data_IF_806749864513
#
_entry.id   IF_806749864513
#
_cell.length_a   1.000
_cell.length_b   1.000
_cell.length_c   1.000
_cell.angle_alpha   90.00
_cell.angle_beta   90.00
_cell.angle_gamma   90.00
#
_symmetry.space_group_name_H-M   'P 1'
#
loop_
_entity.id
_entity.type
_entity.pdbx_description
1 polymer ?
#
# COMPACT_ATOMS: atom_id res chain seq x y z
N UNK A 1 19.94 -8.78 -8.72
CA UNK A 1 18.90 -7.82 -8.68
C UNK A 1 18.68 -7.43 -10.23
N UNK A 2 18.53 -7.74 -11.56
CA UNK A 2 18.27 -7.07 -12.60
C UNK A 2 17.65 -5.24 -12.29
N UNK A 3 18.00 -4.73 -13.21
CA UNK A 3 17.38 -2.96 -13.35
C UNK A 3 15.81 -3.01 -13.83
N UNK A 4 15.37 -3.94 -14.42
CA UNK A 4 14.02 -4.27 -14.29
C UNK A 4 12.93 -4.71 -13.01
N UNK A 5 14.20 -5.30 -12.44
CA UNK A 5 13.47 -5.94 -11.61
C UNK A 5 13.39 -5.07 -9.58
N UNK A 6 14.43 -4.07 -9.89
CA UNK A 6 14.24 -2.66 -9.61
C UNK A 6 13.33 -1.93 -9.22
N UNK A 7 13.15 -1.96 -10.93
CA UNK A 7 12.04 -0.46 -11.07
C UNK A 7 10.78 -1.64 -10.94
N UNK A 8 10.64 -2.22 -10.71
CA UNK A 8 8.89 -3.40 -11.00
C UNK A 8 8.90 -3.31 -9.41
N UNK A 9 10.00 -3.24 -8.84
CA UNK A 9 9.53 -3.56 -7.18
C UNK A 9 9.69 -1.85 -6.19
N UNK A 10 9.86 -0.99 -7.44
CA UNK A 10 10.25 0.78 -6.86
C UNK A 10 8.74 1.74 -7.02
N UNK A 11 8.42 0.53 -8.56
CA UNK A 11 6.90 1.46 -8.71
C UNK A 11 5.62 0.66 -8.03
N UNK A 12 5.49 -0.42 -7.31
CA UNK A 12 4.99 -0.84 -5.80
C UNK A 12 4.56 0.62 -4.91
N UNK A 13 6.03 1.36 -4.80
CA UNK A 13 5.81 2.33 -4.04
C UNK A 13 5.25 3.97 -4.47
N UNK A 14 5.07 4.17 -5.73
CA UNK A 14 4.67 4.78 -6.73
C UNK A 14 3.39 5.32 -5.94
N UNK A 15 2.47 4.17 -6.11
CA UNK A 15 0.47 4.01 -6.39
C UNK A 15 0.58 3.86 -4.81
N UNK A 16 1.15 3.05 -4.05
CA UNK A 16 1.02 2.52 -2.93
C UNK A 16 0.72 4.07 -2.15
N UNK A 17 2.29 4.60 -1.86
CA UNK A 17 2.15 5.80 -1.07
C UNK A 17 1.25 7.26 -1.70
N UNK A 18 0.76 7.17 -2.79
CA UNK A 18 -0.07 8.14 -3.74
C UNK A 18 -1.63 7.91 -3.14
N UNK A 19 -1.85 6.54 -3.01
CA UNK A 19 -3.26 6.42 -2.59
C UNK A 19 -3.38 6.29 -1.06
N UNK A 20 -2.33 6.51 -0.51
CA UNK A 20 -2.70 6.37 0.79
C UNK A 20 -2.51 7.78 1.48
N UNK A 21 -2.18 9.38 0.73
CA UNK A 21 -2.02 10.06 0.90
C UNK A 21 -3.54 11.28 0.85
N UNK A 22 -4.13 10.35 -0.59
CA UNK A 22 -5.34 10.04 -1.14
C UNK A 22 -6.54 10.19 -0.16
N UNK A 23 -5.78 8.54 0.51
CA UNK A 23 -6.68 8.20 1.67
C UNK A 23 -6.73 9.04 3.22
N UNK A 24 -5.85 9.51 3.43
CA UNK A 24 -5.87 10.08 4.60
C UNK A 24 -6.06 11.44 4.81
N UNK A 25 -5.54 12.30 3.35
CA UNK A 25 -5.85 14.13 3.29
C UNK A 25 -7.15 13.96 2.79
N UNK A 26 -7.29 13.95 1.42
CA UNK A 26 -8.53 13.78 0.84
C UNK A 26 -9.32 13.66 1.49
N UNK A 27 -9.53 11.92 1.54
CA UNK A 27 -10.98 11.21 1.55
C UNK A 27 -11.91 12.07 3.02
N UNK A 28 -11.37 12.26 4.31
CA UNK A 28 -12.15 12.77 5.03
C UNK A 28 -12.55 14.18 4.67
N UNK A 29 -11.76 15.44 4.52
CA UNK A 29 -12.21 16.16 4.06
C UNK A 29 -13.36 16.41 3.05
N UNK A 30 -13.24 15.15 1.93
CA UNK A 30 -14.08 15.23 0.59
C UNK A 30 -15.62 14.64 1.43
N UNK A 31 -15.50 13.96 2.26
CA UNK A 31 -16.91 12.72 3.00
C UNK A 31 -17.35 14.11 3.64
N UNK A 32 -16.86 14.83 4.61
CA UNK A 32 -17.56 15.82 5.45
C UNK A 32 -17.91 16.78 4.59
N UNK A 33 -17.35 17.55 3.17
CA UNK A 33 -17.60 18.53 2.53
C UNK A 33 -18.83 17.93 1.60
N UNK A 34 -18.44 17.33 0.45
CA UNK A 34 -19.44 16.56 -0.12
C UNK A 34 -20.16 15.98 -0.39
N UNK A 35 -20.34 15.13 1.25
CA UNK A 35 -21.35 13.84 1.26
C UNK A 35 -22.45 13.98 2.27
N UNK A 36 -21.45 15.01 3.44
CA UNK A 36 -22.27 15.49 4.22
C UNK A 36 -21.79 14.65 5.90
N UNK A 37 -20.65 14.06 6.15
CA UNK A 37 -20.63 13.40 7.37
C UNK A 37 -20.18 14.49 7.87
N UNK A 38 -20.89 14.62 9.44
CA UNK A 38 -20.04 14.57 10.33
C UNK A 38 -18.07 14.75 11.03
N UNK A 39 -17.34 15.98 10.40
CA UNK A 39 -15.89 15.86 10.85
C UNK A 39 -15.50 15.00 12.04
N UNK A 40 -16.57 15.08 13.29
CA UNK A 40 -16.00 14.42 14.20
C UNK A 40 -16.33 12.92 14.12
N UNK A 41 -17.32 12.30 13.51
CA UNK A 41 -18.16 11.07 13.22
C UNK A 41 -16.33 10.62 12.16
N UNK A 42 -15.95 11.37 11.45
CA UNK A 42 -15.08 10.57 10.88
C UNK A 42 -13.78 10.49 11.36
N UNK A 43 -13.57 12.22 12.02
CA UNK A 43 -12.51 11.80 12.77
C UNK A 43 -11.99 10.42 14.28
N UNK A 44 -13.59 10.33 14.73
CA UNK A 44 -13.37 9.22 15.74
C UNK A 44 -13.68 7.82 14.81
N UNK A 45 -13.93 7.62 13.44
CA UNK A 45 -13.84 6.38 12.90
C UNK A 45 -12.22 6.25 12.21
N UNK A 46 -11.97 7.18 12.22
CA UNK A 46 -10.42 7.51 12.04
C UNK A 46 -9.66 6.87 13.29
N UNK A 47 -9.80 7.37 14.38
CA UNK A 47 -8.88 7.12 15.71
C UNK A 47 -9.17 5.47 15.95
N UNK A 48 -10.63 4.87 15.44
CA UNK A 48 -10.92 3.86 15.97
C UNK A 48 -9.94 2.73 14.82
N UNK A 49 -10.44 2.84 13.94
CA UNK A 49 -9.56 2.71 12.88
C UNK A 49 -8.10 2.02 13.28
N UNK A 50 -7.33 3.11 13.79
CA UNK A 50 -6.02 2.99 13.63
C UNK A 50 -5.81 2.28 14.89
N UNK A 51 -6.58 2.25 15.90
CA UNK A 51 -6.00 1.52 16.85
C UNK A 51 -6.46 -0.60 16.47
N UNK A 52 -7.23 -0.53 15.32
CA UNK A 52 -7.51 -2.30 14.64
C UNK A 52 -6.39 -2.16 13.99
N UNK A 53 -5.75 -0.90 13.38
CA UNK A 53 -4.22 -0.71 12.37
C UNK A 53 -3.58 -1.52 13.05
N UNK A 54 -2.83 -1.22 14.37
CA UNK A 54 -1.64 -1.56 15.01
C UNK A 54 -1.88 -3.19 14.99
N UNK A 55 -3.27 -3.72 15.57
CA UNK A 55 -3.13 -5.04 16.21
C UNK A 55 -3.35 -5.90 14.70
N UNK A 56 -3.58 -5.35 12.90
CA UNK A 56 -3.53 -6.37 12.30
C UNK A 56 -2.10 -6.18 11.71
N UNK A 57 -1.37 -5.13 11.68
CA UNK A 57 -0.39 -5.27 11.48
C UNK A 57 1.16 -6.06 12.39
N UNK A 58 0.82 -6.39 13.61
CA UNK A 58 1.16 -7.57 14.20
C UNK A 58 1.00 -8.79 13.55
N UNK A 59 -0.70 -9.02 13.54
CA UNK A 59 -0.73 -10.51 13.35
C UNK A 59 -0.32 -10.83 11.79
N UNK A 60 -0.65 -9.57 10.60
CA UNK A 60 -0.06 -9.52 9.21
C UNK A 60 1.30 -9.96 9.18
N UNK A 61 2.23 -9.26 9.73
CA UNK A 61 3.91 -9.40 10.22
C UNK A 61 3.99 -10.91 10.88
N UNK A 62 3.16 -11.28 11.51
CA UNK A 62 3.86 -12.84 12.26
C UNK A 62 3.21 -14.02 11.54
N UNK A 63 1.98 -13.44 10.22
CA UNK A 63 1.67 -14.39 9.25
C UNK A 63 2.53 -14.33 8.23
N UNK A 64 3.09 -13.11 7.74
CA UNK A 64 4.19 -12.99 7.02
C UNK A 64 5.42 -13.90 7.35
N UNK A 65 6.43 -13.70 8.27
CA UNK A 65 6.99 -14.34 8.68
C UNK A 65 7.02 -16.24 8.65
N UNK A 66 5.28 -16.40 9.21
CA UNK A 66 5.06 -17.58 8.93
C UNK A 66 5.40 -18.44 7.94
N UNK A 67 4.75 -17.61 6.59
CA UNK A 67 4.70 -17.96 5.59
C UNK A 67 6.04 -18.18 4.94
N UNK A 68 7.09 -17.10 4.89
CA UNK A 68 8.64 -16.86 4.95
C UNK A 68 9.20 -18.36 5.19
N UNK A 69 8.89 -18.97 6.31
CA UNK A 69 9.78 -19.66 6.92
C UNK A 69 8.97 -21.19 6.19
N UNK A 70 7.87 -21.08 6.24
CA UNK A 70 7.27 -22.31 5.20
C UNK A 70 7.79 -22.47 3.92
N UNK A 71 8.62 -21.59 3.25
CA UNK A 71 9.12 -21.45 1.91
C UNK A 71 7.85 -21.01 1.01
N UNK A 72 6.52 -20.36 1.00
CA UNK A 72 6.01 -19.15 0.61
C UNK A 72 6.51 -18.29 0.20
N UNK A 73 6.12 -17.45 -1.15
CA UNK A 73 6.80 -16.39 -1.49
C UNK A 73 5.76 -15.52 -1.31
N UNK A 74 6.59 -14.26 -0.93
CA UNK A 74 5.75 -12.75 -0.57
C UNK A 74 4.83 -12.39 -1.52
N UNK A 75 5.35 -12.29 -2.79
CA UNK A 75 4.58 -12.08 -3.74
C UNK A 75 3.51 -12.43 -3.99
N UNK A 76 2.74 -13.53 -3.76
CA UNK A 76 1.50 -13.94 -3.74
C UNK A 76 0.67 -12.85 -2.86
N UNK A 77 1.02 -12.83 -1.39
CA UNK A 77 0.64 -11.97 -0.16
C UNK A 77 0.43 -10.53 -0.56
N UNK A 78 1.76 -10.04 -1.33
CA UNK A 78 1.55 -8.52 -1.92
C UNK A 78 0.76 -8.59 -2.54
N UNK A 79 0.24 -9.58 -4.07
CA UNK A 79 -0.86 -9.07 -5.05
C UNK A 79 -1.94 -9.11 -3.84
N UNK A 80 -2.22 -10.24 -3.51
CA UNK A 80 -3.48 -10.10 -2.96
C UNK A 80 -4.00 -9.15 -1.89
N UNK A 81 -2.73 -8.77 -1.24
CA UNK A 81 -3.10 -7.19 -0.27
C UNK A 81 -3.66 -5.98 -1.89
N UNK A 82 -3.10 -6.04 -2.44
CA UNK A 82 -2.82 -5.03 -3.70
C UNK A 82 -4.84 -5.73 -4.57
N UNK A 83 -5.33 -6.50 -4.79
CA UNK A 83 -6.29 -6.55 -4.97
C UNK A 83 -7.79 -6.37 -4.51
N UNK A 84 -7.36 -6.66 -2.89
CA UNK A 84 -8.35 -5.98 -2.33
C UNK A 84 -8.43 -4.32 -1.47
N UNK A 85 -6.66 -4.27 -1.94
CA UNK A 85 -7.06 -2.56 -1.60
C UNK A 85 -7.42 -2.03 -3.02
N UNK A 86 -7.57 -2.46 -3.89
CA UNK A 86 -7.67 -1.59 -5.48
C UNK A 86 -9.30 -1.81 -5.73
N UNK A 87 -10.14 -2.91 -4.70
CA UNK A 87 -11.59 -3.11 -4.53
C UNK A 87 -11.78 -2.31 -3.38
N UNK A 88 -11.00 -1.79 -2.08
CA UNK A 88 -11.81 -1.04 -1.40
C UNK A 88 -11.64 0.38 -2.33
N UNK A 89 -10.99 1.04 -2.49
CA UNK A 89 -10.53 2.18 -3.00
C UNK A 89 -11.54 2.49 -4.10
N UNK A 90 -11.93 1.51 -4.72
CA UNK A 90 -12.89 1.28 -5.29
C UNK A 90 -14.40 1.71 -5.28
N UNK A 91 -14.48 1.22 -3.59
CA UNK A 91 -15.91 1.30 -2.85
C UNK A 91 -15.71 2.50 -2.39
N UNK A 92 -14.83 3.21 -1.94
CA UNK A 92 -14.71 4.45 -1.54
C UNK A 92 -14.59 5.65 -2.38
N UNK A 93 -13.75 5.63 -3.45
CA UNK A 93 -13.95 6.68 -4.48
C UNK A 93 -14.81 6.76 -5.52
N UNK A 94 -15.39 5.55 -6.39
CA UNK A 94 -16.40 5.31 -6.66
C UNK A 94 -18.11 5.33 -6.45
N UNK A 95 -18.13 4.38 -5.50
CA UNK A 95 -19.92 4.47 -5.08
C UNK A 95 -20.01 5.67 -4.25
N UNK A 96 -19.02 6.29 -3.35
CA UNK A 96 -19.24 7.45 -2.70
C UNK A 96 -20.78 7.58 -2.03
N UNK A 97 -21.03 6.68 -1.07
CA UNK A 97 -22.37 6.46 -0.45
C UNK A 97 -22.20 7.43 0.88
N UNK A 98 -23.21 8.32 1.40
CA UNK A 98 -23.26 9.14 2.17
C UNK A 98 -23.86 7.82 3.61
N UNK A 99 -23.36 6.29 3.66
CA UNK A 99 -24.12 5.61 4.25
C UNK A 99 -22.71 5.51 5.47
N UNK A 100 -22.76 5.79 6.44
CA UNK A 100 -21.27 6.12 7.40
C UNK A 100 -20.92 4.68 8.23
N UNK A 101 -21.82 3.72 7.79
CA UNK A 101 -21.27 2.14 7.98
C UNK A 101 -20.46 1.39 6.46
N UNK A 102 -21.02 2.09 5.62
CA UNK A 102 -20.19 1.54 4.31
C UNK A 102 -19.12 2.38 4.01
N UNK A 103 -18.66 3.58 4.99
CA UNK A 103 -17.68 4.27 4.89
C UNK A 103 -16.46 3.36 6.00
N UNK A 104 -16.84 3.20 6.98
CA UNK A 104 -16.10 2.21 8.02
C UNK A 104 -15.94 0.93 7.71
N UNK A 105 -16.56 0.50 6.70
CA UNK A 105 -16.39 -0.72 6.11
C UNK A 105 -15.13 -0.74 5.24
N UNK A 106 -15.58 0.21 4.42
CA UNK A 106 -14.13 0.16 2.92
C UNK A 106 -13.14 0.66 3.41
N UNK A 107 -13.16 1.61 4.59
CA UNK A 107 -11.92 2.57 5.17
C UNK A 107 -11.11 1.42 5.82
N UNK A 108 -11.93 0.90 6.47
CA UNK A 108 -11.34 -0.22 7.20
C UNK A 108 -10.54 -1.91 6.55
N UNK A 109 -11.17 -1.59 5.34
CA UNK A 109 -10.65 -2.83 4.11
C UNK A 109 -9.67 -2.54 3.76
N UNK A 110 -9.41 -0.91 3.50
CA UNK A 110 -8.38 -0.35 2.62
C UNK A 110 -6.69 -0.17 3.51
N UNK A 111 -7.28 0.27 4.93
CA UNK A 111 -6.12 -0.22 5.77
C UNK A 111 -5.45 -1.32 5.89
N UNK A 112 -6.65 -2.29 6.23
CA UNK A 112 -6.09 -3.93 6.53
C UNK A 112 -5.09 -4.57 5.34
N UNK A 113 -5.72 -4.01 3.79
CA UNK A 113 -5.21 -4.82 2.71
C UNK A 113 -3.96 -3.78 2.07
N UNK A 114 -3.79 -2.55 2.73
CA UNK A 114 -2.62 -1.53 2.38
C UNK A 114 -1.73 -2.64 3.44
N UNK A 115 -1.90 -3.36 4.41
CA UNK A 115 -0.85 -3.48 5.33
C UNK A 115 -0.57 -4.93 5.03
N UNK A 116 -1.44 -5.85 4.47
CA UNK A 116 -1.47 -6.70 3.77
C UNK A 116 -0.05 -6.95 2.92
N UNK A 117 -0.62 -5.28 1.87
CA UNK A 117 0.65 -5.46 0.97
C UNK A 117 2.09 -4.95 1.56
N UNK A 118 1.64 -3.95 2.07
CA UNK A 118 3.38 -3.18 2.56
C UNK A 118 4.02 -3.83 3.60
N UNK A 119 3.25 -4.30 4.39
CA UNK A 119 4.33 -5.13 5.15
C UNK A 119 5.41 -6.60 4.83
N UNK A 120 4.90 -7.60 3.89
CA UNK A 120 5.78 -8.54 3.30
C UNK A 120 6.56 -7.73 2.19
N UNK A 121 6.07 -6.53 1.79
CA UNK A 121 6.65 -5.65 0.66
C UNK A 121 8.45 -4.96 0.84
N UNK A 122 8.22 -4.61 2.54
CA UNK A 122 8.87 -3.75 3.20
C UNK A 122 10.03 -4.71 3.63
N UNK A 123 10.05 -6.03 3.87
CA UNK A 123 10.56 -6.77 4.51
C UNK A 123 11.63 -7.29 3.18
N UNK A 124 11.16 -7.46 2.03
CA UNK A 124 12.03 -7.40 0.99
C UNK A 124 13.38 -6.66 1.09
N UNK A 125 13.30 -5.45 1.08
CA UNK A 125 14.16 -4.74 1.52
C UNK A 125 15.13 -5.28 2.77
N UNK A 126 14.55 -5.26 3.92
CA UNK A 126 15.45 -5.56 5.07
C UNK A 126 16.24 -7.01 4.85
N UNK A 127 15.60 -8.05 4.38
CA UNK A 127 16.53 -9.28 3.96
C UNK A 127 17.53 -9.60 2.38
N UNK A 128 17.64 -8.42 2.06
CA UNK A 128 18.46 -8.01 0.79
C UNK A 128 20.21 -8.33 2.20
N UNK A 129 20.02 -9.07 2.51
CA UNK A 129 21.79 -8.88 3.55
C UNK A 129 23.16 -9.14 2.87
N UNK A 130 22.80 -10.12 2.16
CA UNK A 130 24.24 -10.01 1.42
C UNK A 130 25.25 -8.99 0.76
N UNK A 131 24.64 -7.71 0.41
CA UNK A 131 25.33 -6.49 0.23
C UNK A 131 24.68 -5.34 0.38
N UNK A 132 25.18 -4.30 1.30
CA UNK A 132 24.78 -3.23 1.58
C UNK A 132 24.39 -2.44 0.27
N UNK A 133 25.52 -2.58 -0.23
CA UNK A 133 25.31 -1.17 -1.77
C UNK A 133 23.73 -1.77 -2.57
N UNK A 134 23.65 -2.98 -2.63
CA UNK A 134 22.15 -3.58 -3.29
C UNK A 134 21.11 -3.01 -2.33
N UNK A 135 20.81 -3.35 -1.10
CA UNK A 135 20.13 -2.65 -0.30
C UNK A 135 19.96 -1.44 -0.35
N UNK A 136 21.12 -0.40 0.34
CA UNK A 136 20.79 0.84 -0.11
C UNK A 136 19.86 1.54 -1.54
N UNK A 137 20.92 0.87 -2.80
CA UNK A 137 19.92 0.75 -3.87
C UNK A 137 18.49 0.98 -3.98
N UNK A 138 18.36 -0.23 -3.72
CA UNK A 138 16.60 -0.46 -3.19
C UNK A 138 15.78 0.42 -2.76
N UNK A 139 16.81 0.22 -1.74
CA UNK A 139 15.86 1.49 -0.60
C UNK A 139 15.64 2.83 -1.36
N UNK A 140 16.87 3.66 -1.43
CA UNK A 140 16.71 4.73 -2.20
C UNK A 140 15.53 4.60 -3.54
N UNK A 141 15.75 3.71 -4.67
CA UNK A 141 14.88 3.88 -5.57
C UNK A 141 13.38 3.71 -5.38
N UNK A 142 12.88 2.77 -4.53
CA UNK A 142 11.75 2.64 -3.29
C UNK A 142 11.19 4.02 -3.25
N UNK A 143 12.06 4.74 -2.24
CA UNK A 143 11.67 6.01 -1.44
C UNK A 143 11.35 7.21 -2.63
N UNK A 144 12.54 7.51 -3.88
CA UNK A 144 12.32 8.03 -4.57
C UNK A 144 10.68 8.12 -5.50
N UNK A 145 10.63 6.73 -5.97
CA UNK A 145 8.94 6.26 -6.16
C UNK A 145 7.88 6.62 -5.46
N UNK A 146 7.92 6.15 -4.19
CA UNK A 146 6.83 6.76 -2.72
C UNK A 146 7.06 8.53 -2.81
N UNK A 147 8.09 9.52 -2.54
CA UNK A 147 7.87 10.69 -2.75
C UNK A 147 7.31 11.23 -4.78
N UNK A 148 7.39 10.54 -5.72
CA UNK A 148 6.76 11.23 -6.97
C UNK A 148 5.00 10.38 -6.38
N UNK A 149 4.82 9.22 -5.92
CA UNK A 149 3.32 9.01 -6.02
C UNK A 149 2.54 9.67 -5.23
N UNK A 150 3.68 10.74 -3.93
CA UNK A 150 2.73 11.56 -2.78
C UNK A 150 2.65 12.92 -3.64
N UNK A 151 3.80 13.00 -4.62
CA UNK A 151 3.79 14.25 -5.09
C UNK A 151 2.59 14.41 -6.22
N UNK A 152 2.34 12.95 -7.18
CA UNK A 152 1.28 13.08 -7.73
C UNK A 152 0.02 12.98 -7.41
N UNK A 153 -0.35 12.34 -6.18
CA UNK A 153 -1.30 12.59 -5.13
C UNK A 153 -1.84 13.95 -4.75
N UNK A 154 -1.26 14.94 -5.29
CA UNK A 154 -1.75 16.61 -4.73
C UNK A 154 -1.60 16.99 -5.99
N UNK A 155 -1.12 16.67 -7.06
CA UNK A 155 -1.33 17.20 -8.86
C UNK A 155 -2.35 16.79 -9.23
N UNK A 156 -2.14 15.64 -9.22
CA UNK A 156 -3.89 15.34 -10.08
C UNK A 156 -4.70 15.62 -9.44
N UNK A 157 -5.06 15.92 -8.27
CA UNK A 157 -6.63 16.34 -7.94
C UNK A 157 -6.82 18.15 -8.54
N UNK A 158 -5.19 18.58 -8.12
CA UNK A 158 -5.52 20.06 -8.44
C UNK A 158 -5.49 20.24 -9.91
N UNK A 159 -5.04 19.35 -10.43
CA UNK A 159 -4.90 19.64 -12.37
C UNK A 159 -6.19 19.61 -12.54
N UNK A 160 -7.43 18.22 -12.15
CA UNK A 160 -8.16 18.13 -12.67
C UNK A 160 -9.39 19.11 -12.64
N UNK A 161 -9.13 19.95 -11.06
CA UNK A 161 -9.60 20.57 -10.76
C UNK A 161 -9.87 22.02 -11.30
N UNK A 162 -8.72 22.44 -11.91
CA UNK A 162 -8.26 23.22 -12.90
C UNK A 162 -8.85 23.49 -13.86
N UNK A 163 -8.57 22.41 -14.75
CA UNK A 163 -9.37 22.14 -16.00
C UNK A 163 -10.79 21.76 -16.09
N UNK A 164 -11.21 21.34 -15.18
CA UNK A 164 -13.12 21.40 -15.23
C UNK A 164 -13.45 22.64 -14.58
N UNK A 165 -12.69 23.40 -13.81
CA UNK A 165 -13.39 24.76 -13.37
C UNK A 165 -14.78 24.69 -12.29
N UNK A 166 -13.76 23.55 -11.29
CA UNK A 166 -14.42 23.13 -10.01
C UNK A 166 -13.82 22.97 -9.10
N UNK A 167 -14.68 23.08 -8.27
CA UNK A 167 -13.83 23.30 -6.64
C UNK A 167 -13.22 21.56 -6.38
N UNK A 168 -11.78 21.44 -6.10
CA UNK A 168 -10.75 20.79 -5.95
C UNK A 168 -11.22 19.50 -5.20
N UNK A 169 -12.49 19.64 -4.04
CA UNK A 169 -13.38 18.27 -3.86
C UNK A 169 -14.24 18.02 -4.20
N UNK A 170 -15.12 18.78 -5.40
CA UNK A 170 -15.85 17.86 -5.84
C UNK A 170 -15.76 16.35 -6.27
N UNK A 171 -16.95 15.92 -6.26
CA UNK A 171 -17.29 14.20 -6.31
C UNK A 171 -16.18 13.68 -7.61
N UNK A 172 -16.75 14.35 -8.70
CA UNK A 172 -16.28 14.25 -9.93
C UNK A 172 -14.50 14.14 -10.13
N UNK A 173 -14.37 15.14 -9.20
CA UNK A 173 -12.22 15.25 -8.78
C UNK A 173 -11.71 14.06 -8.50
N UNK A 174 -12.73 13.89 -7.16
CA UNK A 174 -12.25 12.78 -6.23
C UNK A 174 -12.16 11.17 -7.17
N UNK A 175 -13.42 11.08 -7.56
CA UNK A 175 -13.32 9.95 -8.75
C UNK A 175 -12.72 9.90 -9.67
N UNK A 176 -12.37 10.71 -10.08
CA UNK A 176 -11.40 10.90 -11.62
C UNK A 176 -9.92 10.28 -10.70
N UNK A 177 -10.04 10.89 -10.02
CA UNK A 177 -8.72 11.01 -9.01
C UNK A 177 -8.04 9.65 -8.62
N UNK A 178 -8.78 9.19 -7.99
CA UNK A 178 -9.45 7.58 -7.64
C UNK A 178 -9.60 5.93 -8.27
N UNK A 179 -9.88 6.50 -9.65
CA UNK A 179 -9.86 5.57 -10.87
C UNK A 179 -8.23 5.81 -11.53
N UNK A 180 -7.82 7.10 -11.30
CA UNK A 180 -6.25 7.15 -11.82
C UNK A 180 -5.47 6.69 -10.89
N UNK A 181 -5.53 6.47 -9.75
CA UNK A 181 -4.44 5.88 -8.80
C UNK A 181 -5.04 4.11 -9.00
N UNK A 182 -6.49 3.69 -9.15
CA UNK A 182 -6.54 2.13 -9.10
C UNK A 182 -6.21 1.88 -10.26
N UNK A 183 -5.87 2.46 -11.83
CA UNK A 183 -5.38 1.91 -12.90
C UNK A 183 -3.75 1.82 -12.64
N UNK A 184 -3.37 2.80 -12.25
CA UNK A 184 -1.93 2.88 -11.95
C UNK A 184 -1.59 1.45 -10.41
N UNK A 185 -2.06 1.38 -9.56
CA UNK A 185 -2.25 -0.16 -9.03
C UNK A 185 -2.60 -1.46 -10.13
N UNK A 186 -3.72 -1.78 -10.52
CA UNK A 186 -3.75 -2.98 -11.56
C UNK A 186 -1.92 -2.56 -12.74
N UNK A 187 -1.54 -2.06 -12.83
CA UNK A 187 -0.73 -1.85 -13.84
C UNK A 187 0.76 -2.06 -12.89
N UNK A 188 0.70 -1.52 -11.65
CA UNK A 188 1.97 -2.06 -11.09
C UNK A 188 1.70 -3.60 -10.51
N UNK A 189 0.28 -3.64 -9.98
CA UNK A 189 0.51 -4.98 -9.54
C UNK A 189 0.81 -6.13 -10.47
N UNK A 190 0.92 -5.79 -12.03
CA UNK A 190 1.13 -6.34 -13.51
C UNK A 190 2.34 -6.60 -13.66
N UNK A 191 2.92 -5.14 -13.41
CA UNK A 191 4.46 -5.10 -13.82
C UNK A 191 5.01 -5.93 -12.71
N UNK A 192 4.60 -5.68 -11.68
CA UNK A 192 5.59 -6.58 -10.30
C UNK A 192 4.98 -7.92 -9.98
N UNK A 193 4.06 -8.55 -10.70
CA UNK A 193 3.81 -9.78 -10.98
C UNK A 193 4.77 -10.38 -12.31
N UNK A 194 4.78 -9.94 -13.65
CA UNK A 194 5.99 -10.65 -14.41
C UNK A 194 7.16 -10.06 -14.55
N UNK A 195 7.50 -8.92 -13.83
CA UNK A 195 9.03 -8.30 -13.76
C UNK A 195 9.54 -8.78 -12.10
N UNK A 196 9.47 -9.08 -11.09
CA UNK A 196 9.59 -9.39 -9.81
C UNK A 196 9.67 -10.64 -9.78
N UNK A 197 11.22 -11.07 -9.89
CA UNK A 197 11.73 -12.45 -8.86
C UNK A 197 12.16 -12.17 -7.18
N UNK A 198 11.11 -12.60 -6.87
CA UNK A 198 11.51 -13.07 -5.35
C UNK A 198 12.68 -14.35 -5.11
N UNK A 199 13.92 -13.85 -5.38
CA UNK A 199 14.99 -14.61 -4.88
C UNK A 199 15.31 -14.88 -3.39
N UNK A 200 14.28 -15.90 -2.59
CA UNK A 200 14.02 -16.19 -2.04
C UNK A 200 15.27 -16.98 -1.69
N UNK A 201 16.31 -16.59 -1.07
CA UNK A 201 18.08 -17.07 -0.44
C UNK A 201 17.34 -18.17 0.93
N UNK A 202 16.44 -18.95 0.64
CA UNK A 202 15.94 -19.73 2.19
C UNK A 202 17.16 -20.39 2.77
N UNK A 203 18.39 -20.59 1.85
CA UNK A 203 19.47 -21.12 2.89
C UNK A 203 20.06 -20.51 4.39
N UNK A 204 20.00 -19.19 3.92
CA UNK A 204 20.47 -18.37 5.41
C UNK A 204 19.31 -18.51 6.56
N UNK A 205 18.45 -18.77 6.26
CA UNK A 205 16.97 -19.41 7.61
C UNK A 205 17.29 -20.30 8.53
N UNK A 206 17.40 -21.47 6.98
CA UNK A 206 17.95 -22.74 7.61
C UNK A 206 19.18 -22.86 8.19
N UNK A 207 20.17 -22.11 8.19
CA UNK A 207 21.27 -21.89 8.89
C UNK A 207 21.22 -21.08 10.20
N UNK A 208 20.38 -20.48 10.24
CA UNK A 208 20.22 -19.67 11.45
C UNK A 208 19.57 -20.43 12.55
N UNK A 209 18.67 -21.35 11.86
CA UNK A 209 17.68 -21.59 12.86
C UNK A 209 18.61 -23.09 12.89
N UNK A 210 19.42 -23.74 12.39
CA UNK A 210 20.37 -24.54 13.17
C UNK A 210 21.63 -24.25 13.80
N UNK A 211 22.10 -23.17 13.75
CA UNK A 211 22.97 -22.65 14.64
C UNK A 211 22.46 -22.50 15.93
N UNK A 212 20.88 -21.50 15.78
CA UNK A 212 20.63 -21.35 17.25
C UNK A 212 19.54 -22.69 18.17
N UNK A 213 19.56 -23.92 17.43
CA UNK A 213 19.13 -25.49 18.20
C UNK A 213 20.07 -26.19 18.04
N UNK A 214 21.78 -25.96 17.94
CA UNK A 214 22.95 -26.68 18.35
C UNK A 214 23.92 -25.97 19.05
N UNK A 215 23.69 -24.75 19.37
CA UNK A 215 24.72 -23.87 20.35
C UNK A 215 25.67 -24.33 20.04
N UNK A 216 26.52 -24.48 18.78
CA UNK A 216 28.12 -25.18 18.20
C UNK A 216 28.07 -24.17 16.87
N UNK A 217 28.31 -22.56 17.11
CA UNK A 217 29.04 -21.66 16.49
C UNK A 217 30.09 -20.76 17.28
#
# INVERSE_FOLDING_TARGET
MNLKSILSYSFQSFYLAGSFLLLFVFLPTFYNLSIGISLSVIGLVILISRFFDVFSDFLIGYLTEKRIISGRSRKNQILLGIIIFIFSLFGLYVFQSSNIYYFIFFYNLALISYSIAIIPYDSIVIDQKKILKKRFRLAAVKEVFAILGVLAALIIPTTISNLNNVELLNPDVIKTSGFIFISLAIIGGLIFYFFYDDELNYLSLIHIWRCRRYSLC
#
